data_IF_041328061336
#
_entry.id   IF_041328061336
#
_cell.length_a   1.000
_cell.length_b   1.000
_cell.length_c   1.000
_cell.angle_alpha   90.00
_cell.angle_beta   90.00
_cell.angle_gamma   90.00
#
_symmetry.space_group_name_H-M   'P 1'
#
loop_
_entity.id
_entity.type
_entity.pdbx_description
1 polymer ?
#
# COMPACT_ATOMS: atom_id res chain seq x y z
N UNK A 1 -62.14 48.94 -12.28
CA UNK A 1 -60.62 48.75 -13.07
C UNK A 1 -59.51 48.51 -11.56
N UNK A 2 -59.12 47.97 -11.91
CA UNK A 2 -57.47 47.38 -11.48
C UNK A 2 -57.57 46.41 -10.09
N UNK A 3 -56.67 45.21 -9.89
CA UNK A 3 -56.77 44.16 -9.30
C UNK A 3 -56.00 44.11 -7.79
N UNK A 4 -57.04 43.42 -6.77
CA UNK A 4 -55.95 42.81 -5.77
C UNK A 4 -55.28 41.30 -6.50
N UNK A 5 -54.15 41.09 -5.60
CA UNK A 5 -53.10 39.79 -5.51
C UNK A 5 -53.87 39.23 -3.89
N UNK A 6 -54.04 38.46 -4.22
CA UNK A 6 -54.24 37.26 -2.89
C UNK A 6 -53.57 36.33 -2.74
N UNK A 7 -53.18 37.15 -0.75
CA UNK A 7 -52.53 35.94 -0.15
C UNK A 7 -53.06 35.07 0.58
N UNK A 8 -53.06 33.99 -0.01
CA UNK A 8 -53.41 32.61 0.93
C UNK A 8 -52.53 32.46 2.33
N UNK A 9 -53.02 32.24 3.33
CA UNK A 9 -52.64 31.08 4.09
C UNK A 9 -53.65 30.33 4.91
N UNK A 10 -53.88 28.94 5.06
CA UNK A 10 -54.68 28.22 5.51
C UNK A 10 -54.25 26.73 5.84
N UNK A 11 -53.74 26.49 7.02
CA UNK A 11 -54.32 25.55 8.21
C UNK A 11 -54.40 24.48 8.07
N UNK A 12 -53.29 23.44 8.62
CA UNK A 12 -53.33 22.16 9.78
C UNK A 12 -54.44 21.15 9.23
N UNK A 13 -53.92 20.15 9.35
CA UNK A 13 -54.61 18.69 10.10
C UNK A 13 -53.45 18.39 11.18
N UNK A 14 -53.66 18.13 12.53
CA UNK A 14 -54.68 17.27 13.24
C UNK A 14 -54.51 15.75 12.49
N UNK A 15 -53.92 14.95 13.47
CA UNK A 15 -54.80 14.15 15.02
C UNK A 15 -53.85 13.56 15.89
N UNK A 16 -54.02 13.53 17.01
CA UNK A 16 -54.20 12.71 17.95
C UNK A 16 -53.38 11.62 18.51
N UNK A 17 -52.65 10.80 19.40
CA UNK A 17 -53.23 10.85 20.45
C UNK A 17 -52.37 11.05 22.05
N UNK A 18 -52.25 11.40 23.77
CA UNK A 18 -52.55 10.57 24.28
C UNK A 18 -52.71 9.15 24.91
N UNK A 19 -52.13 8.29 25.53
CA UNK A 19 -51.25 9.16 27.43
C UNK A 19 -50.31 8.72 27.46
N UNK A 20 -49.91 8.71 28.90
CA UNK A 20 -50.20 8.96 30.08
C UNK A 20 -48.90 9.22 30.89
N UNK A 21 -48.77 9.74 31.89
CA UNK A 21 -47.69 9.94 32.65
C UNK A 21 -47.97 9.00 34.20
N UNK A 22 -47.03 8.26 34.13
CA UNK A 22 -46.96 7.44 35.73
C UNK A 22 -45.82 7.76 36.19
N UNK A 23 -45.42 8.33 37.44
CA UNK A 23 -44.21 8.31 38.32
C UNK A 23 -44.17 6.98 39.05
N UNK A 24 -42.65 6.22 38.91
CA UNK A 24 -42.36 5.33 40.12
C UNK A 24 -41.47 6.02 40.77
N UNK A 25 -41.30 6.07 42.21
CA UNK A 25 -40.48 6.30 43.03
C UNK A 25 -38.93 5.41 42.73
N UNK A 26 -37.74 6.38 42.97
CA UNK A 26 -36.19 5.86 43.08
C UNK A 26 -36.49 4.59 43.92
N UNK A 27 -35.97 3.33 43.40
CA UNK A 27 -36.09 2.37 44.06
C UNK A 27 -34.54 2.04 44.34
N UNK A 28 -34.16 1.46 45.38
CA UNK A 28 -32.63 1.68 46.29
C UNK A 28 -31.82 1.24 45.66
N UNK A 29 -30.18 1.57 45.72
CA UNK A 29 -28.99 1.51 45.31
C UNK A 29 -28.77 -0.09 45.24
N UNK A 30 -29.18 -0.88 43.97
CA UNK A 30 -28.38 -1.98 43.70
C UNK A 30 -27.11 -1.92 43.25
N UNK A 31 -26.22 -2.15 44.08
CA UNK A 31 -24.62 -2.14 43.53
C UNK A 31 -24.58 -2.83 42.71
N UNK A 32 -24.86 -2.69 41.37
CA UNK A 32 -24.35 -3.82 39.68
C UNK A 32 -22.66 -3.59 39.90
N UNK A 33 -22.50 -4.86 40.99
CA UNK A 33 -21.21 -5.32 40.33
C UNK A 33 -21.74 -5.67 38.87
N UNK A 34 -20.67 -4.85 38.14
CA UNK A 34 -20.25 -4.66 36.68
C UNK A 34 -18.88 -5.87 37.03
N UNK A 35 -18.95 -7.07 36.62
CA UNK A 35 -18.18 -7.89 36.37
C UNK A 35 -17.84 -7.32 35.52
N UNK A 36 -16.55 -7.24 35.82
CA UNK A 36 -15.62 -6.59 34.41
C UNK A 36 -15.76 -8.08 33.30
N UNK A 37 -16.16 -7.70 32.17
CA UNK A 37 -15.94 -9.19 31.35
C UNK A 37 -14.21 -8.32 31.37
N UNK A 38 -13.54 -9.16 31.68
CA UNK A 38 -11.87 -9.46 31.08
C UNK A 38 -11.76 -9.27 29.70
N UNK A 39 -11.45 -8.36 29.26
CA UNK A 39 -11.23 -8.19 27.51
C UNK A 39 -11.15 -9.41 27.20
N UNK A 40 -11.78 -9.89 26.41
CA UNK A 40 -11.47 -11.60 25.90
C UNK A 40 -9.75 -11.30 25.27
N UNK A 41 -8.76 -12.11 25.96
CA UNK A 41 -8.11 -12.28 25.75
C UNK A 41 -7.54 -12.49 24.18
N UNK A 42 -7.39 -10.53 23.11
CA UNK A 42 -7.54 -10.91 21.44
C UNK A 42 -6.28 -12.19 21.21
N UNK A 43 -6.82 -12.84 21.14
CA UNK A 43 -5.21 -13.71 20.55
C UNK A 43 -4.58 -13.57 19.62
N UNK A 44 -2.94 -13.20 20.19
CA UNK A 44 -2.02 -12.42 19.80
C UNK A 44 -1.61 -13.95 18.65
N UNK A 45 -1.88 -14.67 18.37
CA UNK A 45 -2.16 -15.57 16.99
C UNK A 45 -2.34 -14.48 15.78
N UNK A 46 -4.07 -13.67 15.73
CA UNK A 46 -4.77 -13.47 14.99
C UNK A 46 -3.51 -12.41 14.17
N UNK A 47 -3.37 -11.10 15.24
CA UNK A 47 -2.20 -10.04 14.85
C UNK A 47 -1.28 -10.26 14.20
N UNK A 48 -0.29 -11.30 14.66
CA UNK A 48 0.87 -12.24 13.91
C UNK A 48 0.80 -12.80 12.21
N UNK A 49 -0.57 -12.84 12.47
CA UNK A 49 -1.23 -13.18 10.72
C UNK A 49 -1.27 -12.05 10.09
N UNK A 50 -2.48 -11.00 10.48
CA UNK A 50 -2.89 -10.00 10.22
C UNK A 50 -1.24 -9.32 9.38
N UNK A 51 -0.38 -8.96 10.33
CA UNK A 51 0.73 -8.39 10.09
C UNK A 51 1.46 -8.71 8.68
N UNK A 52 1.63 -10.46 9.31
CA UNK A 52 2.28 -11.13 7.85
C UNK A 52 1.40 -10.36 6.78
N UNK A 53 0.18 -10.44 6.95
CA UNK A 53 -0.57 -10.63 5.31
C UNK A 53 -0.20 -9.04 5.05
N UNK A 54 -0.54 -8.04 6.02
CA UNK A 54 -0.25 -6.43 5.44
C UNK A 54 1.55 -6.43 4.75
N UNK A 55 2.26 -7.17 5.90
CA UNK A 55 3.71 -6.88 4.94
C UNK A 55 3.82 -7.94 3.47
N UNK A 56 3.10 -8.77 3.31
CA UNK A 56 3.41 -9.36 2.19
C UNK A 56 2.59 -8.65 1.06
N UNK A 57 1.58 -8.08 1.82
CA UNK A 57 0.59 -7.15 0.47
C UNK A 57 1.49 -5.77 0.12
N UNK A 58 2.18 -5.09 1.14
CA UNK A 58 3.00 -4.18 0.91
C UNK A 58 4.70 -4.91 -0.10
N UNK A 59 4.95 -5.45 0.20
CA UNK A 59 5.99 -6.34 -1.17
C UNK A 59 5.35 -6.45 -2.20
N UNK A 60 4.00 -6.89 -2.58
CA UNK A 60 3.30 -7.16 -3.81
C UNK A 60 3.01 -5.71 -3.84
N UNK A 61 2.86 -4.63 -3.41
CA UNK A 61 2.47 -3.21 -3.15
C UNK A 61 3.76 -2.37 -4.08
N UNK A 62 4.70 -2.83 -3.48
CA UNK A 62 6.15 -2.04 -4.35
C UNK A 62 5.93 -2.81 -5.27
N UNK A 63 6.20 -3.89 -6.17
CA UNK A 63 6.22 -4.57 -7.74
C UNK A 63 4.97 -3.88 -8.17
N UNK A 64 4.02 -3.89 -7.42
CA UNK A 64 2.61 -3.67 -8.14
C UNK A 64 2.34 -1.92 -8.82
N UNK A 65 3.45 -1.21 -7.97
CA UNK A 65 3.58 0.19 -8.28
C UNK A 65 4.37 0.60 -9.30
N UNK A 66 5.82 -0.82 -9.07
CA UNK A 66 6.47 -0.01 -10.64
C UNK A 66 5.86 -0.42 -11.56
N UNK A 67 4.64 -1.64 -11.64
CA UNK A 67 3.70 -1.85 -13.05
C UNK A 67 2.78 -1.31 -13.11
N UNK A 68 2.35 -0.08 -12.25
CA UNK A 68 0.96 1.11 -12.50
C UNK A 68 1.59 2.01 -12.85
N UNK A 69 2.45 2.50 -13.27
CA UNK A 69 3.12 3.74 -13.91
C UNK A 69 3.57 4.59 -13.12
N UNK A 70 4.78 4.09 -12.26
CA UNK A 70 6.08 4.09 -11.72
C UNK A 70 7.39 3.54 -12.47
N UNK A 71 8.46 4.84 -12.48
CA UNK A 71 9.82 4.51 -12.90
C UNK A 71 10.77 3.92 -11.33
N UNK A 72 12.14 3.48 -11.65
CA UNK A 72 13.03 3.52 -10.62
C UNK A 72 13.49 4.42 -10.84
N UNK A 73 13.91 5.52 -10.25
CA UNK A 73 15.23 6.44 -10.36
C UNK A 73 15.84 6.31 -9.59
N UNK A 74 17.87 6.25 -9.94
CA UNK A 74 18.55 5.75 -9.06
C UNK A 74 19.09 7.49 -9.69
N UNK A 75 19.44 7.69 -8.34
CA UNK A 75 20.45 9.06 -8.24
C UNK A 75 22.00 9.28 -7.32
N UNK A 76 22.99 9.40 -8.57
CA UNK A 76 24.10 8.86 -8.28
C UNK A 76 24.83 10.38 -7.61
N UNK A 77 25.97 10.31 -6.80
CA UNK A 77 26.04 11.40 -6.51
C UNK A 77 28.14 11.33 -5.86
N UNK A 78 29.07 11.88 -6.38
CA UNK A 78 30.27 12.08 -6.25
C UNK A 78 31.30 13.44 -6.34
N UNK A 79 32.09 13.19 -5.93
CA UNK A 79 33.74 14.58 -6.16
C UNK A 79 34.38 14.37 -7.59
N UNK A 80 34.00 13.20 -7.60
CA UNK A 80 35.13 12.95 -9.07
C UNK A 80 34.42 12.55 -10.37
N UNK A 81 34.19 13.24 -11.23
CA UNK A 81 33.51 12.80 -12.43
C UNK A 81 33.72 11.31 -13.00
N UNK A 82 35.06 10.89 -12.99
CA UNK A 82 35.45 10.16 -13.65
C UNK A 82 34.94 8.41 -13.18
N UNK A 83 34.75 8.40 -11.63
CA UNK A 83 34.68 7.82 -10.57
C UNK A 83 32.48 7.55 -11.02
N UNK A 84 31.94 8.84 -10.90
CA UNK A 84 30.92 9.02 -11.59
C UNK A 84 30.29 8.13 -13.30
N UNK A 85 31.62 8.30 -13.70
CA UNK A 85 31.01 7.87 -15.30
C UNK A 85 31.09 6.85 -15.27
N UNK A 86 32.32 5.88 -14.32
CA UNK A 86 32.60 4.24 -14.27
C UNK A 86 31.24 4.02 -13.50
N UNK A 87 30.57 4.72 -13.07
CA UNK A 87 29.54 4.14 -11.90
C UNK A 87 27.78 4.21 -12.74
N UNK A 88 28.05 5.15 -13.76
CA UNK A 88 26.97 4.65 -14.96
C UNK A 88 27.11 3.92 -15.77
N UNK A 89 28.71 3.52 -16.37
CA UNK A 89 28.79 2.46 -16.92
C UNK A 89 28.30 1.39 -16.44
N UNK A 90 29.05 0.61 -15.22
CA UNK A 90 28.54 -0.18 -14.72
C UNK A 90 27.11 -0.81 -14.54
N UNK A 91 26.10 0.42 -13.85
CA UNK A 91 25.06 0.35 -14.06
C UNK A 91 24.35 0.02 -15.57
N UNK A 92 24.55 0.54 -16.42
CA UNK A 92 24.20 0.24 -17.77
C UNK A 92 24.71 -0.82 -18.57
N UNK A 93 25.41 -1.46 -18.39
CA UNK A 93 26.23 -2.49 -18.88
C UNK A 93 25.35 -3.78 -17.98
N UNK A 94 25.24 -3.65 -16.64
CA UNK A 94 24.17 -4.45 -15.92
C UNK A 94 22.94 -4.93 -16.10
N UNK A 95 22.49 -3.83 -16.36
CA UNK A 95 20.81 -3.62 -16.85
C UNK A 95 20.99 -3.87 -17.91
N UNK A 96 21.40 -3.59 -19.34
CA UNK A 96 21.80 -4.00 -20.54
C UNK A 96 21.69 -5.70 -20.41
N UNK A 97 22.20 -6.61 -19.61
CA UNK A 97 21.91 -8.16 -19.23
C UNK A 97 20.21 -8.97 -19.11
N UNK A 98 19.43 -7.23 -18.91
CA UNK A 98 18.03 -7.71 -18.38
C UNK A 98 16.75 -6.99 -19.57
N UNK A 99 16.21 -7.69 -20.14
CA UNK A 99 15.25 -7.14 -21.55
C UNK A 99 14.27 -6.63 -20.83
N UNK A 100 13.94 -6.93 -19.50
CA UNK A 100 12.80 -6.31 -18.74
C UNK A 100 13.02 -4.70 -18.61
N UNK A 101 14.12 -4.36 -18.55
CA UNK A 101 14.49 -2.81 -17.79
C UNK A 101 14.87 -1.99 -19.06
N UNK A 102 14.19 -0.99 -19.69
CA UNK A 102 14.56 -0.15 -20.33
C UNK A 102 15.22 1.12 -19.59
N UNK A 103 16.63 1.56 -19.63
CA UNK A 103 16.88 2.81 -19.33
C UNK A 103 16.94 3.90 -20.13
N UNK A 104 16.36 4.96 -19.10
CA UNK A 104 16.56 6.08 -19.84
C UNK A 104 18.17 6.60 -19.85
N UNK A 105 18.81 7.17 -20.22
CA UNK A 105 20.06 7.56 -20.54
C UNK A 105 20.31 8.14 -18.80
N UNK A 106 21.71 8.49 -18.64
CA UNK A 106 22.28 9.29 -17.65
C UNK A 106 21.90 10.73 -17.81
N UNK A 107 21.11 11.46 -17.07
CA UNK A 107 20.90 12.78 -16.90
C UNK A 107 21.36 13.29 -16.03
N UNK A 108 22.17 14.14 -16.71
CA UNK A 108 23.08 14.88 -15.74
C UNK A 108 22.01 16.10 -14.77
N UNK A 109 22.65 16.23 -13.44
CA UNK A 109 22.24 17.47 -12.48
C UNK A 109 23.48 18.22 -12.29
N UNK A 110 23.02 19.60 -12.51
CA UNK A 110 23.57 20.93 -12.13
C UNK A 110 24.65 20.53 -11.67
N UNK A 111 26.18 20.48 -11.51
CA UNK A 111 27.47 20.70 -10.75
C UNK A 111 26.96 21.35 -9.40
N UNK A 112 27.15 20.79 -8.55
CA UNK A 112 27.01 22.04 -7.25
C UNK A 112 28.48 22.45 -7.18
N UNK A 113 29.04 23.93 -7.27
CA UNK A 113 30.08 24.65 -6.63
C UNK A 113 30.26 25.03 -5.65
N UNK A 114 30.92 24.82 -4.67
CA UNK A 114 31.24 25.52 -3.34
C UNK A 114 32.48 26.44 -3.41
N UNK A 115 32.28 27.74 -3.67
CA UNK A 115 33.92 28.49 -3.40
C UNK A 115 33.77 29.27 -2.22
N UNK A 116 35.30 28.83 -1.76
CA UNK A 116 35.87 29.15 -0.74
C UNK A 116 37.18 30.35 -1.11
N UNK A 117 37.12 31.70 -0.04
CA UNK A 117 38.54 32.47 -0.59
C UNK A 117 38.94 32.53 0.88
N UNK A 118 40.41 31.80 1.09
CA UNK A 118 40.98 31.75 2.00
C UNK A 118 42.42 32.86 2.45
N UNK A 119 42.88 33.36 3.34
CA UNK A 119 44.21 34.52 2.99
C UNK A 119 45.32 33.06 3.18
N UNK A 120 46.14 33.77 2.26
CA UNK A 120 47.30 32.79 1.76
C UNK A 120 48.29 33.51 3.02
N UNK A 121 48.57 34.28 3.46
CA UNK A 121 49.17 34.23 4.64
C UNK A 121 48.28 34.37 6.02
N UNK A 122 48.90 33.69 6.89
CA UNK A 122 48.27 33.79 8.56
C UNK A 122 48.09 35.11 9.45
N UNK A 123 48.83 36.23 8.87
CA UNK A 123 48.34 37.66 9.20
C UNK A 123 48.81 38.32 7.86
N UNK A 124 48.29 40.06 8.63
CA UNK A 124 48.07 41.38 7.63
C UNK A 124 47.72 40.92 6.16
N UNK A 125 48.24 39.94 5.19
CA UNK A 125 48.15 40.42 4.22
C UNK A 125 46.73 40.38 3.48
N UNK A 126 46.15 41.33 3.47
CA UNK A 126 44.50 40.90 3.06
C UNK A 126 44.46 40.84 1.58
N UNK A 127 45.14 40.93 0.69
CA UNK A 127 44.76 41.08 -0.82
C UNK A 127 46.04 39.41 -1.22
N UNK A 128 46.54 39.00 -0.69
CA UNK A 128 47.01 37.82 -0.49
C UNK A 128 46.08 36.89 -0.41
N UNK A 129 45.31 36.35 -1.60
CA UNK A 129 43.67 35.35 -1.35
C UNK A 129 43.95 34.23 -1.86
N UNK A 130 43.64 32.90 -1.78
CA UNK A 130 43.83 31.84 -2.66
C UNK A 130 41.87 31.36 -2.88
N UNK A 131 41.72 30.70 -3.56
CA UNK A 131 40.43 30.23 -4.20
C UNK A 131 40.15 29.04 -4.45
N UNK A 132 39.78 28.28 -3.38
CA UNK A 132 39.41 27.10 -3.32
C UNK A 132 38.11 26.69 -3.99
N UNK A 133 37.88 25.24 -4.41
CA UNK A 133 36.19 25.27 -5.38
C UNK A 133 36.22 23.26 -4.56
N UNK A 134 35.03 23.07 -4.42
CA UNK A 134 34.63 21.84 -4.28
C UNK A 134 33.80 21.78 -5.22
N UNK A 135 33.68 20.80 -6.34
CA UNK A 135 32.82 20.57 -6.80
C UNK A 135 32.20 19.14 -6.52
N UNK A 136 30.65 19.11 -6.61
CA UNK A 136 30.15 17.79 -6.85
C UNK A 136 29.23 17.38 -8.41
N UNK A 137 29.48 16.42 -8.88
CA UNK A 137 28.91 15.92 -10.03
C UNK A 137 27.85 15.34 -9.41
N UNK A 138 26.62 15.03 -10.52
CA UNK A 138 25.64 14.20 -9.96
C UNK A 138 25.19 13.62 -10.94
N UNK A 139 24.23 12.46 -11.55
CA UNK A 139 23.22 11.99 -12.24
C UNK A 139 22.01 11.18 -12.25
N UNK A 140 20.83 11.07 -12.65
CA UNK A 140 20.15 10.62 -12.20
C UNK A 140 19.63 9.16 -13.34
N UNK A 141 19.51 8.31 -13.02
CA UNK A 141 19.26 7.21 -13.80
C UNK A 141 17.64 6.74 -13.95
N UNK A 142 16.93 6.67 -14.75
CA UNK A 142 15.34 6.19 -15.03
C UNK A 142 15.41 5.35 -15.59
N UNK A 143 14.63 3.99 -14.53
CA UNK A 143 14.68 2.71 -15.09
C UNK A 143 12.83 1.99 -14.95
N UNK A 144 12.72 2.17 -16.72
CA UNK A 144 11.30 1.61 -16.70
C UNK A 144 11.02 0.22 -16.79
N UNK A 145 10.01 -0.35 -16.66
CA UNK A 145 9.64 -1.88 -16.69
C UNK A 145 9.09 -1.65 -18.59
N UNK A 146 9.83 -2.89 -19.07
CA UNK A 146 9.02 -3.13 -20.49
C UNK A 146 7.78 -3.99 -19.92
N UNK A 147 6.66 -3.16 -20.69
CA UNK A 147 5.31 -3.65 -20.52
C UNK A 147 5.20 -5.20 -20.89
N UNK A 148 6.07 -5.66 -22.27
CA UNK A 148 5.76 -7.32 -22.65
C UNK A 148 6.62 -8.06 -22.11
N UNK A 149 6.85 -8.01 -21.14
CA UNK A 149 7.92 -8.98 -20.34
C UNK A 149 7.49 -9.02 -18.82
N UNK A 150 7.46 -9.89 -18.35
CA UNK A 150 7.09 -10.78 -17.04
C UNK A 150 8.36 -10.28 -15.91
N UNK A 151 8.47 -9.70 -15.26
CA UNK A 151 9.30 -9.53 -13.77
C UNK A 151 9.46 -10.59 -13.24
N UNK A 152 10.61 -11.51 -12.90
CA UNK A 152 10.79 -12.39 -11.87
C UNK A 152 11.33 -11.83 -10.81
N UNK A 153 11.09 -11.97 -9.43
CA UNK A 153 11.41 -11.42 -8.11
C UNK A 153 12.86 -11.57 -7.90
N UNK A 154 13.31 -12.37 -8.29
CA UNK A 154 14.96 -12.90 -7.95
C UNK A 154 15.69 -11.86 -9.11
N UNK A 155 15.32 -11.06 -10.76
CA UNK A 155 15.89 -10.47 -11.23
C UNK A 155 16.27 -8.69 -10.79
N UNK A 156 15.40 -8.78 -9.97
CA UNK A 156 15.15 -7.12 -9.58
C UNK A 156 16.00 -7.20 -8.09
N UNK A 157 16.95 -8.35 -7.22
CA UNK A 157 17.75 -8.33 -6.48
C UNK A 157 19.13 -8.56 -7.16
N UNK A 158 19.28 -9.14 -8.53
CA UNK A 158 20.76 -9.38 -9.14
C UNK A 158 20.66 -8.46 -9.92
N UNK A 159 19.88 -7.47 -10.43
CA UNK A 159 20.12 -6.50 -10.56
C UNK A 159 20.68 -4.91 -9.95
N UNK A 160 20.29 -5.18 -8.44
CA UNK A 160 20.40 -3.91 -7.32
C UNK A 160 21.83 -4.27 -7.17
N UNK A 161 22.77 -5.42 -7.04
CA UNK A 161 23.99 -5.76 -7.03
C UNK A 161 25.17 -5.37 -7.64
N UNK A 162 24.79 -4.37 -8.32
CA UNK A 162 26.10 -3.74 -9.12
C UNK A 162 26.94 -3.22 -8.45
N UNK A 163 28.41 -3.72 -8.80
CA UNK A 163 30.01 -3.30 -8.25
C UNK A 163 29.46 -2.01 -8.77
N UNK A 164 30.12 -1.06 -7.64
CA UNK A 164 30.11 0.64 -7.59
C UNK A 164 31.23 1.16 -7.70
N UNK A 165 31.82 1.88 -7.86
CA UNK A 165 33.56 2.09 -7.60
C UNK A 165 33.31 3.16 -6.19
N UNK A 166 34.63 3.50 -5.90
CA UNK A 166 34.63 3.94 -4.74
C UNK A 166 34.50 5.48 -4.90
N UNK A 167 33.92 6.36 -3.59
CA UNK A 167 33.33 7.68 -3.60
C UNK A 167 32.25 8.19 -4.55
N UNK A 168 31.41 6.94 -4.53
CA UNK A 168 30.43 7.33 -5.43
C UNK A 168 29.34 6.91 -4.37
N UNK A 169 28.55 8.07 -4.13
CA UNK A 169 27.49 7.91 -3.57
C UNK A 169 26.09 7.51 -4.07
N UNK A 170 25.21 6.45 -3.71
CA UNK A 170 23.97 5.99 -4.55
C UNK A 170 22.53 6.52 -3.96
N UNK A 171 21.14 6.65 -4.37
CA UNK A 171 19.77 6.73 -3.60
C UNK A 171 19.09 6.01 -4.56
N UNK A 172 18.18 5.39 -4.25
CA UNK A 172 17.23 5.32 -5.09
C UNK A 172 15.78 5.04 -4.44
N UNK A 173 14.86 5.66 -5.46
CA UNK A 173 13.05 5.46 -5.32
C UNK A 173 12.44 5.38 -6.38
N UNK A 174 11.33 5.00 -5.79
CA UNK A 174 10.00 5.41 -7.29
C UNK A 174 9.56 6.13 -7.07
N UNK A 175 9.39 6.61 -8.29
CA UNK A 175 8.82 7.77 -8.69
C UNK A 175 7.76 7.90 -10.01
N UNK A 176 7.10 8.97 -9.43
CA UNK A 176 5.35 8.46 -10.45
C UNK A 176 5.92 9.29 -12.28
N UNK A 177 5.53 8.25 -12.98
CA UNK A 177 5.59 8.90 -14.45
C UNK A 177 4.20 10.18 -14.62
N UNK A 178 4.40 11.10 -14.00
CA UNK A 178 3.56 12.07 -14.05
C UNK A 178 2.97 12.30 -15.87
N UNK A 179 2.36 11.45 -16.26
CA UNK A 179 1.65 11.32 -17.59
C UNK A 179 0.28 12.43 -17.33
N UNK A 180 -0.43 13.13 -17.82
CA UNK A 180 -1.84 14.26 -17.94
C UNK A 180 -2.31 12.70 -18.44
N UNK A 181 -3.47 12.15 -17.44
CA UNK A 181 -4.61 11.67 -17.88
C UNK A 181 -5.58 12.25 -18.61
N UNK A 182 -6.26 11.45 -19.92
CA UNK A 182 -6.98 11.95 -20.48
C UNK A 182 -8.03 11.84 -19.93
N UNK A 183 -8.99 12.55 -20.13
CA UNK A 183 -10.50 13.04 -19.99
C UNK A 183 -11.17 11.50 -19.90
N UNK A 184 -11.30 10.55 -20.67
CA UNK A 184 -11.44 9.09 -20.82
C UNK A 184 -10.83 8.40 -19.59
N UNK A 185 -9.50 8.50 -19.41
CA UNK A 185 -8.83 7.58 -18.07
C UNK A 185 -9.49 7.97 -16.58
N UNK A 186 -10.08 9.28 -16.75
CA UNK A 186 -10.18 10.21 -15.53
C UNK A 186 -11.92 9.61 -15.25
N UNK A 187 -12.60 9.59 -16.51
CA UNK A 187 -13.90 9.23 -15.76
C UNK A 187 -13.88 7.46 -15.99
N UNK A 188 -13.40 6.88 -16.35
CA UNK A 188 -12.46 4.86 -15.76
C UNK A 188 -12.48 5.30 -13.80
N UNK A 189 -11.10 6.33 -13.85
CA UNK A 189 -10.98 6.03 -12.04
C UNK A 189 -12.04 6.57 -11.37
N UNK A 190 -13.30 7.45 -11.98
CA UNK A 190 -14.49 7.76 -11.22
C UNK A 190 -15.31 6.68 -10.92
N UNK A 191 -14.69 5.20 -10.47
CA UNK A 191 -15.44 3.95 -9.96
C UNK A 191 -16.70 4.49 -8.38
N UNK A 192 -17.92 4.83 -9.15
CA UNK A 192 -18.64 4.64 -7.30
C UNK A 192 -18.06 3.87 -6.20
N UNK A 193 -17.38 4.71 -5.26
CA UNK A 193 -16.98 4.25 -4.01
C UNK A 193 -18.32 4.63 -2.93
N UNK A 194 -18.64 2.95 -2.49
CA UNK A 194 -19.20 2.86 -0.92
C UNK A 194 -18.13 2.82 -0.44
N UNK A 195 -18.94 4.21 1.30
CA UNK A 195 -18.03 4.34 2.56
C UNK A 195 -18.44 3.67 3.55
N UNK A 196 -17.95 2.43 3.90
CA UNK A 196 -18.53 1.87 5.80
C UNK A 196 -17.91 2.44 6.18
N UNK A 197 -18.16 3.05 8.20
CA UNK A 197 -17.52 3.43 9.02
C UNK A 197 -16.26 2.96 9.07
N UNK A 198 -15.63 1.84 8.54
CA UNK A 198 -14.33 1.33 8.77
C UNK A 198 -13.45 0.80 7.67
N UNK A 199 -14.32 0.96 6.48
CA UNK A 199 -13.80 0.77 4.57
C UNK A 199 -13.96 1.72 3.98
N UNK A 200 -13.47 1.59 3.23
CA UNK A 200 -13.70 2.46 1.80
C UNK A 200 -13.77 1.33 0.66
N UNK A 201 -15.16 0.86 -0.19
CA UNK A 201 -14.98 0.12 -0.71
C UNK A 201 -15.13 0.46 -2.37
N UNK A 202 -14.14 0.23 -3.07
CA UNK A 202 -15.06 0.01 -4.81
C UNK A 202 -16.59 -1.06 -4.91
N UNK A 203 -17.26 -0.12 -5.44
CA UNK A 203 -18.79 -0.74 -5.81
C UNK A 203 -18.57 -1.97 -6.67
N UNK A 204 -18.36 -3.07 -6.37
CA UNK A 204 -17.83 -4.29 -6.87
C UNK A 204 -18.89 -5.39 -6.59
N UNK A 205 -20.24 -5.48 -6.24
CA UNK A 205 -20.98 -6.68 -5.08
C UNK A 205 -20.78 -7.92 -5.95
N UNK A 206 -20.81 -7.65 -7.42
CA UNK A 206 -20.72 -9.43 -7.93
C UNK A 206 -19.95 -10.40 -7.43
N UNK A 207 -18.45 -9.17 -7.88
CA UNK A 207 -17.93 -9.94 -7.50
C UNK A 207 -17.15 -10.58 -5.79
N UNK A 208 -17.78 -9.43 -4.77
CA UNK A 208 -17.65 -10.06 -3.38
C UNK A 208 -18.61 -11.06 -3.44
N UNK A 209 -19.87 -11.27 -3.80
CA UNK A 209 -20.50 -12.33 -3.81
C UNK A 209 -19.75 -13.55 -4.20
N UNK A 210 -19.07 -13.38 -5.15
CA UNK A 210 -18.68 -14.42 -5.93
C UNK A 210 -17.01 -15.43 -5.12
N UNK A 211 -16.57 -14.38 -4.50
CA UNK A 211 -15.34 -14.74 -3.31
C UNK A 211 -15.80 -15.27 -2.20
N UNK A 212 -17.18 -14.44 -1.46
CA UNK A 212 -17.52 -14.96 -0.52
C UNK A 212 -18.59 -16.54 -0.46
N UNK A 213 -18.92 -16.42 -1.42
CA UNK A 213 -19.71 -17.86 -1.85
C UNK A 213 -18.57 -18.65 -2.12
N UNK A 214 -17.03 -18.92 -2.90
CA UNK A 214 -16.57 -19.76 -2.89
C UNK A 214 -15.80 -19.84 -1.46
N UNK A 215 -15.64 -18.73 -0.56
CA UNK A 215 -15.26 -19.26 0.31
C UNK A 215 -16.11 -19.90 1.81
N UNK A 216 -16.90 -19.84 1.79
CA UNK A 216 -18.06 -20.78 2.36
C UNK A 216 -17.84 -21.85 1.64
N UNK A 217 -18.17 -22.37 0.85
CA UNK A 217 -18.08 -23.58 -0.32
C UNK A 217 -16.96 -24.10 0.32
N UNK A 218 -15.59 -23.21 0.27
CA UNK A 218 -14.05 -24.20 1.56
C UNK A 218 -13.82 -23.89 2.81
N UNK A 219 -15.29 -23.86 3.46
CA UNK A 219 -15.13 -23.16 4.59
C UNK A 219 -14.08 -24.35 5.69
N UNK A 220 -14.10 -25.69 5.40
CA UNK A 220 -13.63 -26.60 6.50
C UNK A 220 -11.82 -26.61 6.76
N UNK A 221 -11.54 -25.78 4.99
CA UNK A 221 -9.91 -25.14 4.90
C UNK A 221 -9.30 -24.20 4.95
N UNK A 222 -10.53 -23.37 5.89
CA UNK A 222 -9.84 -21.64 6.18
C UNK A 222 -8.51 -21.89 7.46
N UNK A 223 -8.31 -21.03 7.62
CA UNK A 223 -7.14 -20.47 8.58
C UNK A 223 -7.32 -19.17 9.55
N UNK A 224 -9.05 -18.57 9.27
CA UNK A 224 -9.48 -18.03 10.02
C UNK A 224 -10.51 -18.58 10.32
N UNK A 225 -11.11 -18.33 11.89
CA UNK A 225 -12.62 -18.42 12.26
C UNK A 225 -13.41 -17.65 11.64
N UNK A 226 -14.15 -18.19 10.85
CA UNK A 226 -15.54 -17.33 10.48
C UNK A 226 -16.03 -16.49 11.52
N UNK A 227 -16.64 -15.41 11.22
CA UNK A 227 -17.59 -14.78 12.10
C UNK A 227 -18.95 -15.26 11.85
N UNK A 228 -19.62 -14.96 13.36
CA UNK A 228 -20.76 -15.95 13.65
C UNK A 228 -22.14 -15.50 12.46
N UNK A 229 -21.65 -13.88 11.56
CA UNK A 229 -22.88 -13.72 10.84
C UNK A 229 -22.00 -13.78 9.47
N UNK A 230 -22.81 -14.74 8.13
CA UNK A 230 -22.13 -14.15 7.17
C UNK A 230 -22.03 -12.90 6.43
N UNK A 231 -23.03 -11.99 6.89
CA UNK A 231 -22.51 -10.46 6.43
C UNK A 231 -21.41 -10.19 6.49
N UNK A 232 -20.67 -10.46 7.71
CA UNK A 232 -19.60 -10.03 8.17
C UNK A 232 -18.34 -10.30 7.12
N UNK A 233 -18.81 -11.00 6.15
CA UNK A 233 -17.71 -11.21 5.58
C UNK A 233 -17.74 -10.15 4.10
N UNK A 234 -19.26 -9.66 3.77
CA UNK A 234 -19.15 -8.68 2.94
C UNK A 234 -18.56 -7.09 3.46
N UNK A 235 -18.26 -6.44 4.98
CA UNK A 235 -17.49 -6.04 4.82
C UNK A 235 -15.82 -5.72 4.91
N UNK A 236 -14.87 -6.95 4.61
CA UNK A 236 -13.85 -6.42 3.94
C UNK A 236 -13.91 -6.24 2.76
N UNK A 237 -12.90 -5.31 2.26
CA UNK A 237 -12.46 -5.16 1.24
C UNK A 237 -12.55 -6.34 0.15
N UNK A 238 -12.00 -6.50 -1.29
CA UNK A 238 -12.50 -7.54 -2.23
C UNK A 238 -10.91 -7.99 -2.38
N UNK A 239 -10.01 -7.22 -1.84
CA UNK A 239 -8.28 -7.99 -1.97
C UNK A 239 -8.38 -9.39 -0.99
N UNK A 240 -8.73 -8.47 0.06
CA UNK A 240 -8.93 -9.52 1.54
C UNK A 240 -8.94 -10.35 1.55
N UNK A 241 -10.68 -10.65 0.62
CA UNK A 241 -11.48 -11.93 0.48
C UNK A 241 -10.75 -12.59 -0.67
N UNK A 242 -10.25 -12.38 -1.58
CA UNK A 242 -9.36 -12.34 -2.73
C UNK A 242 -8.22 -13.41 -1.79
N UNK A 243 -7.36 -12.70 -0.90
CA UNK A 243 -6.18 -13.30 -0.19
C UNK A 243 -6.99 -14.11 0.60
N UNK A 244 -7.76 -14.48 1.45
CA UNK A 244 -8.39 -15.46 2.31
C UNK A 244 -8.67 -16.62 1.07
N UNK A 245 -9.54 -16.47 0.03
CA UNK A 245 -9.71 -17.05 -0.79
C UNK A 245 -8.55 -17.98 -1.52
N UNK A 246 -7.64 -17.22 -1.26
CA UNK A 246 -5.92 -17.94 -1.81
C UNK A 246 -5.90 -19.18 -0.83
N UNK A 247 -5.55 -18.24 0.42
CA UNK A 247 -5.13 -19.46 1.58
C UNK A 247 -5.78 -20.51 1.66
N UNK A 248 -7.31 -20.29 1.55
CA UNK A 248 -7.96 -21.53 1.38
C UNK A 248 -8.08 -22.40 0.38
N UNK A 249 -7.30 -22.53 -0.40
CA UNK A 249 -7.01 -23.13 -1.50
C UNK A 249 -5.13 -24.03 -1.47
N UNK A 250 -4.97 -23.20 -1.55
CA UNK A 250 -3.21 -23.60 -0.73
C UNK A 250 -3.44 -24.02 -0.06
N UNK A 251 -4.22 -24.45 1.58
CA UNK A 251 -4.41 -25.21 2.48
C UNK A 251 -5.37 -26.43 1.59
N UNK A 252 -6.60 -26.55 1.54
CA UNK A 252 -6.91 -27.85 0.28
C UNK A 252 -6.44 -28.52 -0.36
N UNK A 253 -5.27 -28.18 -1.01
CA UNK A 253 -4.57 -28.34 -1.81
C UNK A 253 -3.62 -29.56 -0.82
N UNK A 254 -2.93 -28.94 0.31
CA UNK A 254 -2.25 -29.52 1.41
C UNK A 254 -2.70 -30.78 1.73
N UNK A 255 -4.32 -30.44 2.16
CA UNK A 255 -5.17 -31.68 2.72
C UNK A 255 -5.42 -32.92 1.82
N UNK A 256 -5.58 -32.42 0.53
CA UNK A 256 -5.71 -33.79 -0.75
C UNK A 256 -3.97 -34.20 -0.98
N UNK A 257 -3.05 -33.56 -0.74
CA UNK A 257 -1.72 -34.18 -1.07
C UNK A 257 -1.24 -34.52 0.44
N UNK A 258 -1.78 -34.76 1.80
CA UNK A 258 -1.38 -35.50 2.60
C UNK A 258 -2.67 -36.57 3.14
N UNK A 259 -3.66 -36.70 2.20
CA UNK A 259 -4.75 -37.21 2.93
C UNK A 259 -4.68 -38.52 3.65
N UNK A 260 -3.94 -39.34 3.54
CA UNK A 260 -3.23 -41.01 3.91
C UNK A 260 -2.58 -40.24 5.41
N UNK A 261 -2.11 -39.70 5.53
CA UNK A 261 -1.37 -39.08 6.63
C UNK A 261 -2.83 -38.05 7.71
N UNK A 262 -3.52 -37.56 7.58
CA UNK A 262 -4.80 -37.17 7.96
C UNK A 262 -5.53 -38.11 8.09
N UNK A 263 -6.04 -39.71 7.80
CA UNK A 263 -6.62 -40.53 7.99
C UNK A 263 -5.82 -41.05 8.99
N UNK A 264 -4.62 -41.63 9.17
CA UNK A 264 -3.80 -41.69 10.09
C UNK A 264 -3.88 -41.01 11.70
N UNK A 265 -3.57 -39.71 11.43
CA UNK A 265 -3.71 -38.88 12.38
C UNK A 265 -5.18 -39.08 12.98
N UNK A 266 -6.52 -39.11 12.35
CA UNK A 266 -7.61 -38.84 12.79
C UNK A 266 -8.07 -40.10 13.49
N UNK A 267 -7.28 -41.36 12.92
CA UNK A 267 -7.35 -42.80 13.61
C UNK A 267 -6.96 -42.56 14.74
N UNK A 268 -5.56 -42.00 15.05
CA UNK A 268 -5.35 -41.83 16.53
C UNK A 268 -5.60 -41.10 17.50
N UNK A 269 -6.71 -40.57 17.02
CA UNK A 269 -7.23 -39.48 18.03
C UNK A 269 -8.41 -39.44 18.51
N UNK A 270 -9.37 -40.96 17.72
CA UNK A 270 -10.24 -41.65 18.54
C UNK A 270 -10.69 -42.59 19.65
N UNK A 271 -8.85 -43.46 19.55
CA UNK A 271 -7.84 -44.08 20.25
C UNK A 271 -8.03 -43.07 22.06
#
# INVERSE_FOLDING_TARGET
>A
MNLKFHFIFLIVYYTYNISDAFKIKPIQKASFRCERIKPLRKTTRVYNNEEKVYSGLKELDIIKKWQNNYHLRIVLDSYFSDHLQKAVLNIKEKISQYPQFIISGPIPKKTIRKRFTFLRSPHVDKDSREQFEIKQYGCKLDIFLNSSISLKNNQFTNFLSVKLPRFVGFEYYFEENYKGLKKEDLKNLKKKKYVSKYYTNVLNAKEKKKYVDLLLENSKYMNVRLPRNFFDLYKYPLEILQYYYKKTMDKKKWYHENEELMKKIESLSFD
#
